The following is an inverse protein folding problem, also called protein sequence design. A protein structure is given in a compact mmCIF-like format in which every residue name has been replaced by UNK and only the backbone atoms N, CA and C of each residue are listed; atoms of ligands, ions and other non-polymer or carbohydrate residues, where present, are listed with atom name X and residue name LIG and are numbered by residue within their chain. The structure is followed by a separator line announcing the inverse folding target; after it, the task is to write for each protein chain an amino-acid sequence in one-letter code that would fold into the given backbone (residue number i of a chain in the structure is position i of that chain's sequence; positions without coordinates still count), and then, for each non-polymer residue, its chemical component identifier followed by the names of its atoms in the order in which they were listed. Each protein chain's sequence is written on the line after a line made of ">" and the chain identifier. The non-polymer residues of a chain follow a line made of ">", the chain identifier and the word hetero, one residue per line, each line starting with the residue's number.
data_IF_641172496891
#
_entry.id   IF_641172496891
#
_cell.length_a   1.000
_cell.length_b   1.000
_cell.length_c   1.000
_cell.angle_alpha   90.00
_cell.angle_beta   90.00
_cell.angle_gamma   90.00
#
_symmetry.space_group_name_H-M   'P 1'
#
loop_
_entity.id
_entity.type
_entity.pdbx_description
1 polymer ?
#
# COMPACT_ATOMS: atom_id res chain seq x y z
N UNK A 1 17.65 -8.50 60.03
CA UNK A 1 18.26 -8.18 58.61
C UNK A 1 17.57 -8.50 57.79
N UNK A 2 16.39 -8.21 57.94
CA UNK A 2 14.57 -8.99 57.31
C UNK A 2 14.07 -7.42 56.59
N UNK A 3 14.50 -6.28 56.83
CA UNK A 3 13.36 -5.10 56.67
C UNK A 3 13.94 -4.91 54.74
N UNK A 4 15.56 -4.82 55.17
CA UNK A 4 15.80 -4.15 53.63
C UNK A 4 15.23 -5.14 52.23
N UNK A 5 14.87 -6.47 52.30
CA UNK A 5 14.38 -7.14 51.20
C UNK A 5 12.61 -7.04 50.98
N UNK A 6 11.84 -6.48 51.64
CA UNK A 6 10.61 -5.73 51.49
C UNK A 6 10.60 -4.48 50.53
N UNK A 7 11.77 -3.57 50.90
CA UNK A 7 11.85 -2.65 50.19
C UNK A 7 12.13 -2.45 48.66
N UNK A 8 13.60 -3.66 48.50
CA UNK A 8 13.71 -3.94 47.80
C UNK A 8 13.11 -5.17 46.76
N UNK A 9 12.26 -5.99 47.20
CA UNK A 9 10.87 -6.55 46.44
C UNK A 9 9.90 -5.41 45.88
N UNK A 10 9.03 -4.82 46.92
CA UNK A 10 8.02 -3.91 46.59
C UNK A 10 9.03 -2.71 45.16
N UNK A 11 10.41 -2.47 44.89
CA UNK A 11 10.75 -2.10 44.30
C UNK A 11 11.35 -2.45 43.04
N UNK A 12 11.44 -3.85 42.54
CA UNK A 12 10.97 -4.84 41.68
C UNK A 12 9.68 -5.07 41.34
N UNK A 13 8.85 -5.26 41.87
CA UNK A 13 7.11 -5.15 41.48
C UNK A 13 7.07 -4.08 40.96
N UNK A 14 7.41 -2.87 41.04
CA UNK A 14 7.14 -1.24 40.22
C UNK A 14 7.36 -1.94 38.45
N UNK A 15 8.45 -2.57 38.22
CA UNK A 15 9.23 -3.18 36.86
C UNK A 15 8.67 -4.02 36.05
N UNK A 16 7.73 -4.87 37.12
CA UNK A 16 6.96 -6.04 36.16
C UNK A 16 5.99 -5.62 36.11
N UNK A 17 4.91 -4.67 36.43
CA UNK A 17 3.45 -3.97 36.06
C UNK A 17 4.57 -2.60 34.95
N UNK A 18 5.32 -2.40 34.70
CA UNK A 18 5.58 -1.24 33.71
C UNK A 18 5.38 -1.55 31.82
N UNK A 19 4.73 -3.12 31.96
CA UNK A 19 4.42 -3.01 30.68
C UNK A 19 3.27 -2.41 30.30
N UNK A 20 3.40 -0.97 30.10
CA UNK A 20 2.82 -0.40 29.56
C UNK A 20 3.21 1.23 28.66
N UNK A 21 4.45 0.80 28.03
CA UNK A 21 4.57 1.93 27.06
C UNK A 21 4.85 1.90 26.09
N UNK A 22 2.95 2.13 25.32
CA UNK A 22 2.65 2.28 24.08
C UNK A 22 2.61 3.81 24.16
N UNK A 23 3.13 4.38 24.25
CA UNK A 23 3.46 6.19 24.12
C UNK A 23 4.03 6.31 22.98
N UNK A 24 3.60 5.69 21.65
CA UNK A 24 3.94 6.86 20.47
C UNK A 24 2.07 6.55 19.61
N UNK A 25 1.81 7.75 19.95
CA UNK A 25 0.38 8.40 18.56
C UNK A 25 -0.79 7.45 18.61
N UNK A 26 -1.68 7.39 19.63
CA UNK A 26 -3.29 7.45 19.13
C UNK A 26 -3.38 8.20 18.36
N UNK A 27 -3.69 8.43 16.90
CA UNK A 27 -4.57 8.47 15.94
C UNK A 27 -3.48 9.00 14.21
N UNK A 28 -3.86 7.74 13.58
CA UNK A 28 -4.28 7.61 11.99
C UNK A 28 -2.98 7.34 11.65
N UNK A 29 -2.16 6.02 12.16
CA UNK A 29 -0.83 5.51 11.27
C UNK A 29 -1.09 5.04 10.13
N UNK A 30 -1.30 6.09 9.54
CA UNK A 30 -1.54 5.73 7.41
C UNK A 30 -0.41 5.35 7.03
N UNK A 31 -0.23 4.06 6.47
CA UNK A 31 0.91 3.86 5.65
C UNK A 31 0.06 4.29 4.12
N UNK A 32 1.40 5.20 3.01
CA UNK A 32 1.06 4.91 1.36
C UNK A 32 1.79 4.21 0.71
N UNK A 33 1.41 3.17 -0.11
CA UNK A 33 2.37 2.67 -0.80
C UNK A 33 2.53 3.40 -2.26
N UNK A 34 3.44 3.88 -2.73
CA UNK A 34 3.66 4.64 -4.35
C UNK A 34 4.02 3.53 -5.20
N UNK A 35 3.45 3.01 -6.17
CA UNK A 35 4.29 2.53 -7.17
C UNK A 35 4.45 3.33 -8.87
N UNK A 36 5.93 3.55 -8.99
CA UNK A 36 6.26 4.26 -9.49
C UNK A 36 6.43 3.60 -10.66
N UNK A 37 5.57 4.14 -12.03
CA UNK A 37 5.76 3.08 -13.28
C UNK A 37 6.73 3.72 -14.86
N UNK A 38 7.80 4.09 -15.13
CA UNK A 38 8.41 4.53 -16.51
C UNK A 38 7.81 3.92 -17.86
N UNK A 39 6.49 4.40 -18.25
CA UNK A 39 6.14 3.92 -19.51
C UNK A 39 6.79 4.01 -21.05
N UNK A 40 7.02 3.04 -21.26
CA UNK A 40 7.55 3.21 -22.89
C UNK A 40 7.00 4.05 -23.58
N UNK A 41 5.50 4.15 -23.59
CA UNK A 41 4.80 5.52 -24.52
C UNK A 41 3.30 4.33 -25.25
N UNK A 42 2.42 5.62 -24.98
CA UNK A 42 1.14 4.75 -25.13
C UNK A 42 0.47 5.17 -26.39
N UNK A 43 0.02 4.42 -27.78
CA UNK A 43 -0.98 4.91 -28.45
C UNK A 43 -1.61 3.79 -29.09
N UNK A 44 -2.56 4.28 -29.83
CA UNK A 44 -3.54 3.32 -30.63
C UNK A 44 -4.70 2.53 -29.46
N UNK A 45 -5.47 1.93 -30.23
CA UNK A 45 -6.80 0.95 -29.52
C UNK A 45 -5.88 0.13 -28.45
N UNK A 46 -4.70 -0.17 -28.11
CA UNK A 46 -4.14 -0.71 -27.10
C UNK A 46 -4.12 0.47 -26.01
N UNK A 47 -3.51 1.45 -26.11
CA UNK A 47 -3.99 2.26 -25.12
C UNK A 47 -5.40 2.39 -24.51
N UNK A 48 -6.44 2.18 -24.89
CA UNK A 48 -7.71 2.12 -24.88
C UNK A 48 -8.08 0.84 -23.63
N UNK A 49 -7.26 0.19 -24.11
CA UNK A 49 -7.59 -1.61 -23.46
C UNK A 49 -6.80 -1.39 -22.31
N UNK A 50 -5.50 -0.74 -22.04
CA UNK A 50 -4.88 -0.66 -21.06
C UNK A 50 -5.41 0.04 -20.33
N UNK A 51 -5.97 1.41 -20.28
CA UNK A 51 -6.76 2.06 -19.17
C UNK A 51 -7.78 1.62 -18.73
N UNK A 52 -8.45 0.79 -19.52
CA UNK A 52 -9.69 -0.20 -19.09
C UNK A 52 -9.10 -1.38 -18.02
N UNK A 53 -8.11 -2.14 -18.28
CA UNK A 53 -7.06 -3.09 -17.52
C UNK A 53 -6.82 -2.12 -16.20
N UNK A 54 -6.23 -1.02 -16.24
CA UNK A 54 -6.04 -0.43 -15.01
C UNK A 54 -7.58 0.07 -14.07
N UNK A 55 -8.08 0.35 -15.18
CA UNK A 55 -9.82 0.44 -14.18
C UNK A 55 -10.08 -0.41 -13.59
N UNK A 56 -10.01 -1.66 -14.29
CA UNK A 56 -10.97 -2.64 -13.59
C UNK A 56 -10.02 -3.26 -12.58
N UNK A 57 -8.32 -3.62 -12.53
CA UNK A 57 -7.52 -3.48 -11.30
C UNK A 57 -7.93 -2.92 -10.38
N UNK A 58 -8.17 -1.41 -10.66
CA UNK A 58 -8.20 -0.51 -9.48
C UNK A 58 -9.78 -0.93 -9.08
N UNK A 59 -10.55 -1.33 -9.74
CA UNK A 59 -11.85 -1.63 -8.90
C UNK A 59 -11.39 -2.62 -8.01
N UNK A 60 -11.38 -3.51 -7.99
CA UNK A 60 -10.36 -5.10 -7.31
C UNK A 60 -9.90 -4.48 -5.93
N UNK A 61 -8.71 -3.90 -5.91
CA UNK A 61 -7.68 -2.97 -5.33
C UNK A 61 -8.55 -2.30 -4.56
N UNK A 62 -9.74 -1.23 -4.59
CA UNK A 62 -10.65 -0.32 -3.89
C UNK A 62 -11.40 -1.44 -3.27
N UNK A 63 -11.82 -2.58 -3.78
CA UNK A 63 -13.18 -3.00 -3.45
C UNK A 63 -12.54 -4.24 -2.25
N UNK A 64 -11.38 -4.26 -1.43
CA UNK A 64 -11.15 -5.12 -0.82
C UNK A 64 -10.70 -3.79 1.06
N UNK A 65 -11.18 -4.95 2.14
CA UNK A 65 -11.33 -4.05 2.99
C UNK A 65 -9.84 -4.05 3.46
N UNK A 66 -8.71 -3.90 3.17
CA UNK A 66 -7.77 -3.64 3.70
C UNK A 66 -7.06 -2.86 3.09
N UNK A 67 -7.84 -1.87 2.08
CA UNK A 67 -6.98 -1.00 1.22
C UNK A 67 -8.34 0.33 2.07
N UNK A 68 -8.05 1.83 2.15
CA UNK A 68 -8.76 2.43 2.59
C UNK A 68 -8.69 3.16 1.32
N UNK A 69 -7.80 3.50 0.30
CA UNK A 69 -8.11 3.73 -1.01
C UNK A 69 -6.98 3.83 -1.99
N UNK A 70 -7.59 3.37 -3.18
CA UNK A 70 -6.01 3.32 -4.33
C UNK A 70 -6.77 4.46 -5.42
N UNK A 71 -5.73 4.91 -5.81
CA UNK A 71 -5.52 5.72 -7.26
C UNK A 71 -4.52 5.54 -8.27
N UNK A 72 -5.18 5.39 -9.56
CA UNK A 72 -4.09 5.19 -10.65
C UNK A 72 -4.14 6.95 -11.16
N UNK A 73 -3.08 6.94 -11.35
CA UNK A 73 -2.55 8.30 -11.37
C UNK A 73 -1.88 8.34 -12.91
N UNK A 74 -2.26 8.93 -14.19
CA UNK A 74 -1.56 9.06 -15.35
C UNK A 74 -0.79 11.09 -15.33
N UNK A 75 0.74 11.25 -15.93
CA UNK A 75 1.02 12.23 -15.84
C UNK A 75 -0.05 13.09 -16.88
N UNK A 76 -0.10 14.21 -16.47
CA UNK A 76 -1.49 14.80 -17.49
C UNK A 76 -0.79 15.92 -17.93
N UNK A 77 0.16 16.78 -17.49
CA UNK A 77 0.82 18.23 -17.40
C UNK A 77 2.28 18.18 -17.15
N UNK A 78 3.51 18.26 -18.07
CA UNK A 78 4.83 18.32 -17.32
C UNK A 78 6.12 17.75 -18.35
N UNK A 79 7.04 17.52 -17.88
CA UNK A 79 8.30 17.53 -18.41
C UNK A 79 8.20 15.88 -19.07
N UNK A 80 8.01 14.71 -18.31
CA UNK A 80 7.77 13.38 -18.56
C UNK A 80 6.32 12.87 -18.48
N UNK A 81 5.67 12.58 -19.61
CA UNK A 81 4.15 12.49 -19.41
C UNK A 81 4.08 10.61 -19.49
N UNK A 82 5.37 10.00 -19.18
CA UNK A 82 5.37 8.25 -19.24
C UNK A 82 5.48 8.40 -17.62
N UNK A 83 4.75 8.75 -16.86
CA UNK A 83 4.48 8.26 -15.38
C UNK A 83 3.17 7.78 -15.24
N UNK A 84 3.08 6.53 -14.76
CA UNK A 84 2.05 6.34 -14.17
C UNK A 84 2.38 5.62 -12.75
N UNK A 85 1.54 6.54 -11.67
CA UNK A 85 1.58 6.05 -10.43
C UNK A 85 0.38 5.52 -9.89
N UNK A 86 0.76 4.33 -8.86
CA UNK A 86 -0.49 3.62 -8.12
C UNK A 86 -0.06 4.31 -6.67
N UNK A 87 -0.86 4.91 -6.34
CA UNK A 87 -1.20 4.88 -5.04
C UNK A 87 -1.89 4.39 -4.13
N UNK A 88 -1.79 3.63 -2.78
CA UNK A 88 -2.61 2.86 -2.11
C UNK A 88 -2.39 3.26 -0.51
N UNK A 89 -3.53 3.68 0.04
CA UNK A 89 -3.48 4.14 1.37
C UNK A 89 -4.06 2.68 2.30
N UNK A 90 -3.46 2.18 3.53
CA UNK A 90 -3.04 1.27 4.43
C UNK A 90 -3.74 1.80 5.73
N UNK A 91 -4.25 1.19 6.61
CA UNK A 91 -4.38 2.11 7.92
C UNK A 91 -2.87 1.00 8.86
N UNK A 92 -2.65 0.25 8.12
CA UNK A 92 -0.98 -0.17 9.09
C UNK A 92 -0.21 -1.06 8.17
N UNK A 93 1.53 -1.47 8.54
CA UNK A 93 1.92 -2.26 7.35
C UNK A 93 1.56 -3.34 7.31
N UNK A 94 0.80 -4.08 8.33
CA UNK A 94 0.35 -5.58 8.61
C UNK A 94 -0.70 -5.47 7.06
N UNK A 95 -1.74 -4.39 7.24
CA UNK A 95 -2.78 -4.50 5.89
C UNK A 95 -2.11 -4.18 4.62
N UNK A 96 -1.07 -3.60 4.28
CA UNK A 96 -0.10 -3.33 3.30
C UNK A 96 0.36 -4.78 2.58
N UNK A 97 1.02 -5.44 3.83
CA UNK A 97 1.91 -6.78 3.20
C UNK A 97 1.11 -7.93 2.81
N UNK A 98 0.13 -8.09 3.45
CA UNK A 98 -1.27 -9.13 3.62
C UNK A 98 -1.68 -8.84 2.16
N UNK A 99 -2.50 -7.50 2.04
CA UNK A 99 -2.65 -7.05 0.42
C UNK A 99 -1.90 -7.88 -0.17
N UNK A 100 -0.78 -7.27 -0.93
CA UNK A 100 0.03 -7.34 -1.49
C UNK A 100 0.67 -8.92 -1.58
N UNK A 101 0.35 -9.53 -0.71
CA UNK A 101 0.71 -11.49 -0.49
C UNK A 101 -0.27 -12.12 -1.53
N UNK A 102 -1.45 -11.27 -1.20
CA UNK A 102 -3.36 -12.08 -1.48
C UNK A 102 -3.69 -11.37 -2.80
N UNK A 103 -2.66 -10.22 -3.66
CA UNK A 103 -3.17 -9.55 -4.72
C UNK A 103 -3.74 -10.76 -5.50
N UNK A 104 -1.98 -11.43 -6.10
CA UNK A 104 -2.93 -12.01 -7.34
C UNK A 104 -3.88 -12.86 -7.59
N UNK A 105 -3.91 -13.56 -6.30
CA UNK A 105 -5.35 -14.54 -5.82
C UNK A 105 -6.58 -13.88 -6.09
N UNK A 106 -6.72 -12.13 -5.99
CA UNK A 106 -7.56 -11.61 -5.85
C UNK A 106 -7.88 -11.25 -7.41
N UNK A 107 -6.98 -10.99 -7.99
CA UNK A 107 -7.10 -11.09 -9.39
C UNK A 107 -7.55 -11.98 -10.28
N UNK A 108 -7.11 -13.17 -10.02
CA UNK A 108 -7.62 -14.76 -10.26
C UNK A 108 -9.04 -15.08 -10.16
N UNK A 109 -9.78 -14.45 -8.61
CA UNK A 109 -10.84 -14.67 -8.25
C UNK A 109 -11.77 -13.78 -9.28
N UNK A 110 -11.35 -12.38 -9.97
CA UNK A 110 -12.35 -11.21 -10.45
C UNK A 110 -12.01 -11.80 -11.70
N UNK A 111 -11.16 -12.19 -12.59
CA UNK A 111 -10.75 -12.41 -13.77
C UNK A 111 -10.73 -13.79 -14.36
N UNK A 112 -11.18 -13.75 -15.54
CA UNK A 112 -10.99 -15.22 -16.31
C UNK A 112 -9.39 -15.04 -16.97
N UNK A 113 -9.18 -16.42 -17.08
CA UNK A 113 -7.30 -16.39 -17.33
C UNK A 113 -7.34 -15.76 -18.95
N UNK A 114 -8.05 -16.24 -19.67
CA UNK A 114 -7.56 -15.01 -20.87
C UNK A 114 -7.75 -13.37 -20.52
N UNK A 115 -8.20 -12.64 -19.67
CA UNK A 115 -8.59 -11.15 -19.65
C UNK A 115 -7.16 -10.93 -18.71
N UNK A 116 -6.81 -11.61 -17.76
CA UNK A 116 -5.16 -11.79 -17.04
C UNK A 116 -4.10 -12.22 -18.56
N UNK A 117 -4.16 -12.81 -19.01
CA UNK A 117 -2.35 -12.91 -20.37
C UNK A 117 -3.04 -11.91 -21.32
N UNK A 118 -4.16 -11.29 -21.09
CA UNK A 118 -4.44 -10.02 -21.65
C UNK A 118 -3.74 -8.90 -21.26
N UNK A 119 -4.18 -8.57 -20.13
CA UNK A 119 -3.21 -7.39 -19.03
C UNK A 119 -2.15 -7.56 -19.26
N UNK A 120 -1.65 -9.02 -18.76
CA UNK A 120 -0.22 -9.25 -18.85
C UNK A 120 0.64 -8.84 -20.06
N UNK A 121 0.09 -9.01 -21.06
CA UNK A 121 0.75 -8.23 -22.04
C UNK A 121 0.42 -7.00 -22.73
N UNK A 122 -0.60 -6.30 -22.27
CA UNK A 122 -0.58 -4.97 -22.02
C UNK A 122 0.57 -4.74 -20.64
N UNK A 123 0.48 -5.17 -19.73
CA UNK A 123 1.45 -4.27 -18.59
C UNK A 123 2.69 -4.74 -19.81
N UNK A 124 3.48 -5.99 -19.68
CA UNK A 124 4.67 -6.35 -20.92
C UNK A 124 4.85 -5.12 -21.95
N UNK A 125 3.96 -4.75 -22.03
CA UNK A 125 4.29 -3.80 -23.28
C UNK A 125 4.45 -2.45 -23.12
N UNK A 126 3.92 -1.65 -22.37
CA UNK A 126 3.84 -0.27 -21.87
C UNK A 126 4.83 0.06 -20.60
N UNK A 127 4.54 -0.95 -19.93
CA UNK A 127 5.57 -0.88 -18.35
C UNK A 127 7.09 -0.73 -18.67
N UNK A 128 7.59 -0.30 -18.18
CA UNK A 128 9.16 -0.72 -18.20
C UNK A 128 9.86 -0.16 -16.92
N UNK A 129 10.48 0.81 -16.37
CA UNK A 129 10.75 0.60 -14.83
C UNK A 129 10.17 0.97 -13.94
N UNK A 130 10.38 0.50 -12.71
CA UNK A 130 9.16 -0.05 -11.87
C UNK A 130 9.90 0.75 -10.08
N UNK A 131 9.70 1.32 -9.57
CA UNK A 131 10.17 1.53 -7.97
C UNK A 131 8.76 1.61 -7.10
N UNK A 132 8.95 1.09 -6.03
CA UNK A 132 8.39 1.12 -5.05
C UNK A 132 8.54 1.85 -3.85
N UNK A 133 7.88 2.40 -3.04
CA UNK A 133 7.80 3.60 -1.80
C UNK A 133 6.85 3.42 -0.90
N UNK A 134 7.26 3.27 0.34
CA UNK A 134 6.68 3.08 1.29
C UNK A 134 6.26 4.73 2.49
N UNK A 135 5.72 5.72 2.72
CA UNK A 135 5.82 6.84 2.76
C UNK A 135 4.47 6.33 4.57
N UNK A 136 5.13 7.49 5.02
CA UNK A 136 4.04 7.75 6.42
C UNK A 136 3.43 8.96 6.45
N UNK A 137 1.98 8.84 6.67
CA UNK A 137 1.34 10.49 6.41
C UNK A 137 1.80 11.04 7.76
N UNK A 138 2.27 12.57 7.37
CA UNK A 138 2.77 13.13 8.73
C UNK A 138 1.28 13.19 9.59
N UNK A 139 1.45 13.12 10.89
CA UNK A 139 0.03 13.15 11.32
C UNK A 139 -0.37 15.02 11.59
N UNK A 140 -1.88 15.40 11.51
CA UNK A 140 -2.54 16.45 11.65
C UNK A 140 -2.35 17.31 10.23
N UNK A 141 -2.04 16.39 9.00
CA UNK A 141 -2.06 17.42 7.65
C UNK A 141 -3.24 16.92 6.71
N UNK A 142 -3.55 15.52 7.01
CA UNK A 142 -5.15 15.40 6.87
C UNK A 142 -6.01 15.98 7.18
N UNK A 143 -6.87 16.42 6.41
CA UNK A 143 -8.40 17.80 6.52
C UNK A 143 -9.33 16.41 6.53
#
# INVERSE_FOLDING_TARGET
>A
MFRLSLAAFLFSVLFLFSTSSFAQDGNDFHVIHVQTFKMHGIMGDDAEAFNESLTRQAGVINGDSRVLRSYVLRHFWGADSRDLVIVSEFENSENLFSFYNDLDGLFEKAFSKEQLDKDDELWGKYVGQHSDEIYRVVSDTRK
#
